data_IF_954016118209
#
_entry.id   IF_954016118209
#
_cell.length_a   1.000
_cell.length_b   1.000
_cell.length_c   1.000
_cell.angle_alpha   90.00
_cell.angle_beta   90.00
_cell.angle_gamma   90.00
#
_symmetry.space_group_name_H-M   'P 1'
#
loop_
_entity.id
_entity.type
_entity.pdbx_description
1 polymer ?
#
# COMPACT_ATOMS: atom_id res chain seq x y z
N UNK A 1 10.80 -11.61 2.48
CA UNK A 1 9.57 -11.79 1.90
C UNK A 1 8.77 -10.76 2.91
N UNK A 2 7.41 -10.55 1.72
CA UNK A 2 6.22 -10.02 2.57
C UNK A 2 5.26 -10.18 2.51
N UNK A 3 4.43 -10.13 3.56
CA UNK A 3 3.42 -11.07 4.15
C UNK A 3 2.47 -10.00 4.27
N UNK A 4 0.63 -10.41 3.25
CA UNK A 4 -0.12 -9.57 3.76
C UNK A 4 -1.20 -10.32 4.95
N UNK A 5 -1.31 -9.82 6.13
CA UNK A 5 -1.58 -10.55 6.90
C UNK A 5 -3.40 -9.93 7.74
N UNK A 6 -4.12 -10.26 8.55
CA UNK A 6 -5.26 -9.39 9.30
C UNK A 6 -4.78 -9.47 10.71
N UNK A 7 -3.46 -10.27 10.82
CA UNK A 7 -2.79 -10.37 12.03
C UNK A 7 -1.68 -9.65 12.38
N UNK A 8 -1.42 -9.01 13.76
CA UNK A 8 -0.68 -8.12 13.64
C UNK A 8 0.80 -8.09 12.99
N UNK A 9 1.29 -9.55 13.54
CA UNK A 9 2.53 -10.21 12.53
C UNK A 9 2.59 -11.72 13.31
N UNK A 10 3.44 -12.44 12.73
CA UNK A 10 3.96 -13.50 12.81
C UNK A 10 5.38 -13.49 13.54
N UNK A 11 6.08 -14.87 14.24
CA UNK A 11 6.98 -14.81 15.03
C UNK A 11 8.46 -14.83 14.08
N UNK A 12 9.09 -14.46 14.69
CA UNK A 12 10.73 -14.43 13.76
C UNK A 12 10.90 -15.29 12.88
N UNK A 13 10.75 -16.89 13.97
CA UNK A 13 11.01 -18.04 13.88
C UNK A 13 10.16 -19.02 12.33
N UNK A 14 9.14 -18.10 12.00
CA UNK A 14 8.09 -18.29 10.86
C UNK A 14 8.81 -17.68 9.64
N UNK A 15 9.01 -16.68 9.82
CA UNK A 15 10.21 -15.83 8.66
C UNK A 15 11.53 -16.63 8.30
N UNK A 16 11.99 -16.94 9.23
CA UNK A 16 13.05 -17.52 8.98
C UNK A 16 13.11 -18.46 8.86
N UNK A 17 12.62 -19.14 8.76
CA UNK A 17 12.22 -21.03 8.40
C UNK A 17 11.88 -21.07 7.19
N UNK A 18 10.89 -20.02 6.65
CA UNK A 18 10.49 -19.76 5.19
C UNK A 18 11.43 -19.06 4.12
N UNK A 19 12.17 -18.00 4.64
CA UNK A 19 13.46 -18.01 4.14
C UNK A 19 14.36 -18.49 3.90
N UNK A 20 14.64 -19.50 5.11
CA UNK A 20 15.71 -20.59 4.80
C UNK A 20 15.38 -21.57 3.98
N UNK A 21 14.33 -22.34 3.90
CA UNK A 21 13.63 -22.90 2.54
C UNK A 21 13.20 -22.09 1.14
N UNK A 22 13.26 -21.01 1.17
CA UNK A 22 13.30 -20.52 -0.19
C UNK A 22 14.64 -20.44 -0.48
N UNK A 23 15.79 -20.04 0.36
CA UNK A 23 16.86 -19.76 -0.05
C UNK A 23 17.20 -21.50 -0.66
N UNK A 24 17.25 -22.48 0.30
CA UNK A 24 17.73 -24.30 0.07
C UNK A 24 16.90 -23.91 -1.39
N UNK A 25 15.62 -23.92 -1.44
CA UNK A 25 14.91 -24.45 -2.93
C UNK A 25 15.22 -23.76 -3.89
N UNK A 26 16.00 -22.38 -4.44
CA UNK A 26 16.22 -21.73 -5.22
C UNK A 26 17.27 -21.47 -5.48
N UNK A 27 18.22 -21.75 -4.69
CA UNK A 27 19.80 -21.32 -3.94
C UNK A 27 20.72 -22.52 -3.34
N UNK A 28 20.23 -23.90 -3.60
CA UNK A 28 20.82 -25.05 -3.04
C UNK A 28 22.36 -24.94 -2.67
N UNK A 29 22.86 -24.66 -3.59
CA UNK A 29 24.63 -24.39 -3.98
C UNK A 29 25.36 -23.05 -3.47
N UNK A 30 24.19 -22.05 -2.77
CA UNK A 30 25.08 -21.12 -2.90
C UNK A 30 25.17 -20.55 -1.24
N UNK A 31 26.29 -20.18 -0.53
CA UNK A 31 27.09 -20.02 0.42
C UNK A 31 26.33 -19.02 0.78
N UNK A 32 25.84 -18.49 2.02
CA UNK A 32 25.57 -16.87 2.23
C UNK A 32 25.56 -16.60 3.93
N UNK A 33 25.87 -15.30 4.38
CA UNK A 33 25.83 -14.85 5.92
C UNK A 33 25.00 -13.89 6.15
N UNK A 34 24.09 -13.59 6.92
CA UNK A 34 23.41 -12.62 7.10
C UNK A 34 23.96 -11.79 7.48
N UNK A 35 24.26 -10.56 6.58
CA UNK A 35 24.74 -9.26 6.82
C UNK A 35 24.05 -8.18 8.20
N UNK A 36 22.83 -7.94 7.82
CA UNK A 36 22.08 -7.47 8.62
C UNK A 36 20.42 -7.63 8.11
N UNK A 37 19.71 -7.42 9.47
CA UNK A 37 18.17 -8.25 9.55
C UNK A 37 17.30 -6.86 9.56
N UNK A 38 16.52 -6.59 8.60
CA UNK A 38 15.44 -5.78 9.03
C UNK A 38 14.26 -6.01 9.05
N UNK A 39 13.18 -4.90 9.65
CA UNK A 39 11.77 -5.98 9.80
C UNK A 39 10.73 -4.47 9.81
N UNK A 40 9.73 -4.84 9.25
CA UNK A 40 8.75 -3.57 9.68
C UNK A 40 7.40 -4.08 9.68
N UNK A 41 6.40 -3.27 9.86
CA UNK A 41 4.77 -3.75 9.52
C UNK A 41 4.57 -1.94 8.94
N UNK A 42 3.81 -1.89 7.92
CA UNK A 42 2.81 -0.97 7.35
C UNK A 42 1.87 -1.15 7.41
N UNK A 43 1.03 -0.42 8.07
CA UNK A 43 -0.89 -0.35 7.76
C UNK A 43 -1.49 -0.66 7.03
N UNK A 44 -2.02 -1.46 6.46
CA UNK A 44 -2.99 -1.18 5.31
C UNK A 44 -4.30 -0.84 5.38
N UNK A 45 -4.67 0.45 5.94
CA UNK A 45 -6.14 0.73 6.23
C UNK A 45 -6.45 2.00 5.64
N UNK A 46 -7.81 1.78 5.37
CA UNK A 46 -8.49 3.52 4.98
C UNK A 46 -9.26 4.54 6.30
N UNK A 47 -8.51 3.63 7.41
CA UNK A 47 -8.93 4.73 8.59
C UNK A 47 -8.49 5.93 8.38
N UNK A 48 -9.63 7.02 9.19
CA UNK A 48 -9.17 9.06 8.69
C UNK A 48 -7.81 8.88 9.76
N UNK A 49 -7.05 9.47 9.50
CA UNK A 49 -5.64 9.86 10.05
C UNK A 49 -5.82 11.42 10.11
N UNK A 50 -5.35 11.98 11.16
CA UNK A 50 -5.59 13.69 11.90
C UNK A 50 -4.12 14.23 11.33
N UNK A 51 -4.38 15.88 10.70
CA UNK A 51 -3.08 16.34 10.47
C UNK A 51 -2.80 16.51 11.81
N UNK A 52 -3.08 16.91 12.93
CA UNK A 52 -2.83 17.78 13.98
C UNK A 52 -2.94 16.52 14.97
N UNK A 53 -1.34 16.73 15.87
CA UNK A 53 -1.76 15.39 17.01
C UNK A 53 -2.47 16.21 18.08
N UNK A 54 -2.12 15.71 19.41
CA UNK A 54 -3.01 15.91 20.48
C UNK A 54 -2.47 17.61 21.30
N UNK A 55 -1.63 17.96 20.60
CA UNK A 55 -0.31 18.96 21.63
C UNK A 55 -0.69 20.03 20.33
N UNK A 56 -1.18 20.05 18.90
CA UNK A 56 -0.89 21.03 18.10
C UNK A 56 0.24 20.33 17.17
N UNK A 57 1.17 18.76 17.03
CA UNK A 57 1.87 18.51 16.26
C UNK A 57 1.24 18.77 15.16
N UNK A 58 1.94 18.93 13.67
CA UNK A 58 1.78 18.59 12.49
C UNK A 58 2.73 17.54 12.33
N UNK A 59 1.43 16.54 11.84
CA UNK A 59 2.27 15.22 11.58
C UNK A 59 2.36 14.86 10.20
N UNK A 60 3.27 13.71 10.13
CA UNK A 60 4.13 13.60 8.96
C UNK A 60 4.01 12.25 8.64
N UNK A 61 3.99 11.95 7.22
CA UNK A 61 4.31 10.28 7.02
C UNK A 61 3.25 9.11 7.15
N UNK A 62 3.74 8.51 8.06
CA UNK A 62 2.36 7.79 7.98
C UNK A 62 1.42 7.74 9.19
N UNK A 63 2.25 8.56 10.17
CA UNK A 63 1.49 9.06 11.24
C UNK A 63 -0.26 10.05 10.61
N UNK A 64 0.58 11.02 9.42
CA UNK A 64 -0.56 11.90 8.88
C UNK A 64 -1.63 11.43 7.79
N UNK A 65 -1.09 9.51 7.34
CA UNK A 65 -2.07 8.87 6.62
C UNK A 65 -1.87 8.91 5.18
N UNK A 66 -0.02 9.04 5.12
CA UNK A 66 0.55 9.71 3.70
C UNK A 66 0.91 8.19 2.83
N UNK A 67 0.68 7.01 3.78
CA UNK A 67 1.27 5.92 3.35
C UNK A 67 -0.30 5.34 2.37
N UNK A 68 -0.11 4.78 0.82
CA UNK A 68 -1.37 4.36 0.55
C UNK A 68 -1.93 3.16 1.00
N UNK A 69 -3.21 3.15 1.16
CA UNK A 69 -3.61 2.12 2.58
C UNK A 69 -3.56 0.78 2.05
N UNK A 70 -3.06 0.35 0.69
CA UNK A 70 -3.38 -0.70 -0.17
C UNK A 70 -2.19 -0.83 -0.33
N UNK A 71 -0.44 -0.69 -0.73
CA UNK A 71 0.65 -0.88 -1.04
C UNK A 71 2.01 -0.64 -0.03
N UNK A 72 1.81 0.03 0.74
CA UNK A 72 2.92 0.60 1.46
C UNK A 72 3.47 1.56 0.53
N UNK A 73 3.10 2.23 -0.18
CA UNK A 73 3.35 3.20 -1.27
C UNK A 73 3.26 4.64 -0.61
N UNK A 74 4.02 5.03 -0.32
CA UNK A 74 4.71 6.27 0.69
C UNK A 74 5.10 7.39 0.36
N UNK A 75 6.70 6.71 -0.38
CA UNK A 75 8.08 7.93 -0.55
C UNK A 75 7.34 9.38 -1.48
N UNK A 76 6.50 9.07 -3.01
CA UNK A 76 6.07 10.42 -2.97
C UNK A 76 5.05 11.52 -2.62
N UNK A 77 4.33 10.89 -2.00
CA UNK A 77 2.89 11.00 -1.11
C UNK A 77 3.71 12.21 -0.23
N UNK A 78 4.60 11.53 0.55
CA UNK A 78 5.07 12.45 2.06
C UNK A 78 6.14 13.29 1.41
N UNK A 79 6.87 13.09 0.05
CA UNK A 79 7.75 14.36 -0.67
C UNK A 79 6.73 15.53 -0.71
N UNK A 80 5.45 15.24 -1.25
CA UNK A 80 4.31 15.98 -1.83
C UNK A 80 3.62 16.84 -0.47
N UNK A 81 3.66 15.41 0.47
CA UNK A 81 2.97 16.67 1.93
C UNK A 81 4.09 17.62 1.91
N UNK A 82 5.40 16.91 2.32
CA UNK A 82 6.47 17.53 3.16
C UNK A 82 6.73 19.03 2.28
N UNK A 83 6.18 19.21 1.00
CA UNK A 83 6.72 20.47 0.36
C UNK A 83 5.15 21.54 0.41
N UNK A 84 4.79 20.58 0.79
CA UNK A 84 3.33 21.69 0.97
C UNK A 84 3.39 21.96 2.37
N UNK A 85 3.32 21.18 3.31
CA UNK A 85 3.65 21.94 4.54
C UNK A 85 4.57 22.98 5.15
N UNK A 86 6.13 22.85 4.11
CA UNK A 86 7.07 23.50 4.32
C UNK A 86 6.50 25.06 3.33
N UNK A 87 5.59 25.23 2.50
CA UNK A 87 5.52 26.45 1.31
C UNK A 87 4.30 26.68 2.57
N UNK A 88 3.33 26.26 2.90
CA UNK A 88 2.07 26.95 3.65
C UNK A 88 2.74 27.65 5.36
N UNK A 89 3.67 26.67 5.76
CA UNK A 89 4.31 27.47 6.99
C UNK A 89 5.16 28.75 6.78
N UNK A 90 5.91 28.98 5.24
CA UNK A 90 6.08 30.07 5.02
C UNK A 90 5.61 30.69 5.12
N UNK A 91 4.13 30.47 4.58
CA UNK A 91 3.29 31.97 4.09
C UNK A 91 2.37 31.87 5.09
N UNK A 92 2.09 31.73 6.20
CA UNK A 92 1.50 31.20 8.09
C UNK A 92 0.13 30.85 6.66
N UNK A 93 -0.22 30.06 6.72
CA UNK A 93 -1.40 29.42 5.58
C UNK A 93 -1.33 27.98 6.77
N UNK A 94 -3.03 27.87 6.82
CA UNK A 94 -3.36 26.38 7.20
C UNK A 94 -2.49 25.61 6.62
N UNK A 95 -2.25 24.48 6.95
CA UNK A 95 -2.04 23.40 6.06
C UNK A 95 -2.79 22.41 5.99
N UNK A 96 -2.83 21.98 4.83
CA UNK A 96 -4.47 21.24 4.51
C UNK A 96 -3.96 19.53 4.84
N UNK A 97 -4.70 18.77 5.06
CA UNK A 97 -5.08 17.05 5.19
C UNK A 97 -4.66 16.88 3.66
N UNK A 98 -3.97 16.37 2.61
CA UNK A 98 -3.74 15.75 1.84
C UNK A 98 -4.51 14.67 1.72
N UNK A 99 -5.78 14.81 1.01
CA UNK A 99 -6.46 13.54 1.17
C UNK A 99 -6.75 12.98 -0.24
N UNK A 100 -6.50 10.92 -0.11
CA UNK A 100 -6.84 10.16 -0.89
C UNK A 100 -8.24 10.60 -1.82
N UNK A 101 -8.19 10.74 -3.35
CA UNK A 101 -9.12 11.30 -4.32
C UNK A 101 -10.08 10.24 -4.32
N UNK A 102 -11.53 10.92 -3.87
CA UNK A 102 -12.98 9.68 -3.80
C UNK A 102 -12.52 8.59 -4.48
N UNK A 103 -12.52 8.31 -5.78
CA UNK A 103 -12.16 7.25 -6.49
C UNK A 103 -11.06 6.15 -5.79
N UNK A 104 -9.97 6.62 -5.74
CA UNK A 104 -8.56 6.04 -5.36
C UNK A 104 -9.33 5.51 -4.29
N UNK A 105 -9.97 5.77 -3.18
CA UNK A 105 -10.17 5.52 -1.81
C UNK A 105 -11.36 4.26 -2.08
N UNK A 106 -11.58 4.83 -3.26
CA UNK A 106 -13.10 3.19 -3.37
C UNK A 106 -12.39 2.08 -4.16
N UNK A 107 -11.25 2.18 -4.58
CA UNK A 107 -9.87 1.19 -5.40
C UNK A 107 -9.78 0.54 -4.09
N UNK A 108 -9.43 1.44 -3.09
CA UNK A 108 -8.60 0.96 -1.94
C UNK A 108 -9.49 -0.17 -0.73
N UNK A 109 -10.53 0.15 -1.02
CA UNK A 109 -11.57 -0.59 -0.05
C UNK A 109 -11.51 -1.41 -0.83
N UNK A 110 -11.60 -1.81 -1.87
CA UNK A 110 -12.13 -2.85 -2.55
C UNK A 110 -11.00 -4.13 -2.44
N UNK A 111 -9.65 -3.12 -2.58
CA UNK A 111 -8.82 -4.24 -2.32
C UNK A 111 -8.67 -4.34 -0.77
N UNK A 112 -8.70 -3.56 0.11
CA UNK A 112 -8.63 -4.12 1.13
C UNK A 112 -9.59 -4.75 1.92
N UNK A 113 -10.28 -4.89 0.83
CA UNK A 113 -11.70 -6.01 1.34
C UNK A 113 -11.03 -7.58 1.03
N UNK A 114 -10.73 -7.69 -0.61
CA UNK A 114 -10.14 -8.99 -1.03
C UNK A 114 -9.05 -9.42 -0.26
N UNK A 115 -7.82 -8.26 0.46
CA UNK A 115 -6.53 -8.57 1.26
C UNK A 115 -7.06 -9.01 2.46
N UNK A 116 -8.41 -8.72 2.97
CA UNK A 116 -8.69 -9.42 4.85
C UNK A 116 -9.56 -10.74 4.38
N UNK A 117 -10.23 -11.15 2.93
CA UNK A 117 -11.04 -12.46 3.10
C UNK A 117 -10.24 -13.62 2.31
N UNK A 118 -9.03 -12.99 2.07
CA UNK A 118 -8.13 -13.77 0.87
C UNK A 118 -6.68 -12.95 0.76
N UNK A 119 -6.07 -12.92 1.93
CA UNK A 119 -4.04 -12.46 1.79
C UNK A 119 -3.63 -13.06 0.47
N UNK A 120 -3.79 -14.00 0.67
CA UNK A 120 -2.88 -14.90 -0.28
C UNK A 120 -3.29 -14.10 -2.27
N UNK A 121 -4.29 -13.93 -2.35
CA UNK A 121 -4.46 -13.23 -3.38
C UNK A 121 -3.30 -11.86 -3.65
N UNK A 122 -3.30 -11.29 -2.33
CA UNK A 122 -2.88 -10.05 -2.70
C UNK A 122 -1.23 -10.43 -3.83
N UNK A 123 -0.61 -11.13 -3.69
CA UNK A 123 0.44 -11.57 -4.10
C UNK A 123 0.92 -12.06 -5.52
N UNK A 124 -0.33 -12.19 -5.93
CA UNK A 124 -1.23 -12.12 -7.13
C UNK A 124 -1.35 -11.10 -7.85
N UNK A 125 -2.20 -10.17 -7.21
CA UNK A 125 -2.88 -9.41 -7.96
C UNK A 125 -1.58 -8.18 -7.58
N UNK A 126 -0.93 -8.02 -6.84
CA UNK A 126 0.25 -7.59 -7.12
C UNK A 126 1.65 -7.83 -8.64
N UNK A 127 1.85 -9.38 -8.42
CA UNK A 127 2.26 -9.46 -9.16
C UNK A 127 1.75 -9.83 -10.74
N UNK A 128 0.94 -9.84 -10.84
CA UNK A 128 -0.22 -9.38 -12.40
C UNK A 128 -0.34 -7.99 -12.12
N UNK A 129 -0.26 -6.77 -11.27
CA UNK A 129 0.30 -5.55 -11.69
C UNK A 129 1.13 -5.11 -12.15
N UNK A 130 2.17 -5.15 -11.83
CA UNK A 130 3.97 -5.52 -12.29
C UNK A 130 4.13 -5.96 -13.67
N UNK A 131 3.28 -7.11 -13.60
CA UNK A 131 3.92 -7.74 -15.15
C UNK A 131 2.71 -7.55 -16.20
N UNK A 132 1.63 -6.89 -15.88
CA UNK A 132 0.45 -6.67 -17.10
C UNK A 132 0.63 -5.15 -17.46
N UNK A 133 1.19 -4.38 -16.71
CA UNK A 133 0.96 -3.02 -16.66
C UNK A 133 2.02 -2.18 -17.28
N UNK A 134 2.66 -0.92 -17.47
CA UNK A 134 3.66 -0.44 -17.61
C UNK A 134 4.26 0.19 -16.69
N UNK A 135 5.28 -0.01 -15.67
CA UNK A 135 6.25 1.05 -14.73
C UNK A 135 5.54 2.02 -14.31
N UNK A 136 5.32 3.21 -15.30
CA UNK A 136 5.08 4.24 -15.71
C UNK A 136 3.41 4.20 -15.05
N UNK A 137 2.43 3.58 -15.61
CA UNK A 137 0.93 3.53 -15.48
C UNK A 137 0.36 3.17 -13.48
N UNK A 138 1.45 2.00 -13.13
CA UNK A 138 1.70 1.56 -12.18
C UNK A 138 2.10 2.99 -10.87
N UNK A 139 3.02 3.70 -11.28
CA UNK A 139 3.02 4.46 -10.54
C UNK A 139 2.26 5.53 -10.39
N UNK A 140 1.65 6.35 -11.79
CA UNK A 140 1.21 6.98 -11.68
C UNK A 140 -0.64 6.75 -10.75
N UNK A 141 -1.11 5.45 -11.06
CA UNK A 141 -1.67 4.48 -10.80
C UNK A 141 -1.39 5.16 -9.16
N UNK A 142 -0.41 4.32 -8.12
CA UNK A 142 0.00 4.74 -6.89
C UNK A 142 -0.25 5.96 -6.72
N UNK A 143 0.25 6.43 -7.19
CA UNK A 143 0.14 8.54 -7.14
C UNK A 143 -1.03 8.70 -7.43
N UNK A 144 -1.96 8.41 -7.77
CA UNK A 144 -3.37 8.89 -7.75
C UNK A 144 -3.43 9.89 -9.19
N UNK A 145 -2.92 9.69 -9.99
CA UNK A 145 -2.71 10.55 -11.29
C UNK A 145 -3.01 9.84 -12.42
N UNK A 146 -3.43 8.80 -12.33
CA UNK A 146 -4.35 8.45 -13.60
C UNK A 146 -5.69 8.92 -14.38
N UNK A 147 -6.06 8.40 -15.44
CA UNK A 147 -7.34 8.71 -15.84
C UNK A 147 -8.52 6.99 -15.69
N UNK A 148 -9.52 7.59 -15.67
CA UNK A 148 -10.42 6.36 -15.62
C UNK A 148 -10.20 5.59 -16.34
N UNK A 149 -10.03 5.85 -17.71
CA UNK A 149 -9.46 5.03 -18.78
C UNK A 149 -8.34 4.33 -18.40
N UNK A 150 -7.16 4.89 -18.20
CA UNK A 150 -6.21 3.87 -18.09
C UNK A 150 -6.02 2.61 -16.27
N UNK A 151 -7.70 3.26 -15.12
CA UNK A 151 -7.84 2.69 -14.31
C UNK A 151 -8.41 1.35 -15.00
N UNK A 152 -9.25 1.39 -15.93
CA UNK A 152 -10.46 0.47 -16.59
C UNK A 152 -9.34 -0.16 -16.94
N UNK A 153 -8.26 -0.18 -17.79
CA UNK A 153 -7.44 -0.88 -18.34
C UNK A 153 -5.99 -1.97 -17.00
N UNK A 154 -5.98 -1.29 -16.50
CA UNK A 154 -5.28 -1.79 -15.09
C UNK A 154 -5.82 -2.88 -14.44
N UNK A 155 -7.34 -2.57 -14.26
CA UNK A 155 -8.37 -3.36 -13.44
C UNK A 155 -8.78 -4.63 -14.55
N UNK A 156 -8.97 -4.28 -15.54
CA UNK A 156 -9.05 -5.46 -16.83
C UNK A 156 -8.12 -6.47 -16.89
N UNK A 157 -6.98 -6.24 -16.31
CA UNK A 157 -5.67 -7.06 -16.52
C UNK A 157 -5.62 -7.70 -14.94
N UNK A 158 -6.14 -7.31 -13.89
CA UNK A 158 -6.31 -8.34 -12.22
C UNK A 158 -7.13 -9.29 -13.01
N UNK A 159 -7.05 -9.67 -11.53
CA UNK A 159 -8.26 -11.03 -10.96
C UNK A 159 -9.69 -10.41 -10.67
N UNK A 160 -10.72 -10.02 -11.89
CA UNK A 160 -11.41 -8.74 -11.66
C UNK A 160 -12.52 -9.54 -10.89
N UNK A 161 -12.88 -11.03 -10.98
CA UNK A 161 -13.74 -11.82 -9.94
C UNK A 161 -13.70 -10.89 -8.39
N UNK A 162 -12.44 -11.28 -7.81
CA UNK A 162 -12.37 -10.82 -6.37
C UNK A 162 -13.02 -8.83 -6.21
N UNK A 163 -12.70 -8.48 -7.48
CA UNK A 163 -13.44 -7.17 -6.89
C UNK A 163 -14.25 -6.56 -6.96
N UNK A 164 -15.44 -7.65 -8.42
CA UNK A 164 -16.34 -7.50 -8.92
C UNK A 164 -17.16 -8.21 -7.51
N UNK A 165 -16.79 -9.25 -6.32
CA UNK A 165 -17.11 -9.74 -5.67
C UNK A 165 -17.36 -8.35 -4.23
N UNK A 166 -16.09 -7.79 -4.29
CA UNK A 166 -16.26 -6.94 -3.30
C UNK A 166 -16.73 -5.25 -3.48
N UNK A 167 -17.33 -5.10 -4.55
CA UNK A 167 -18.27 -4.41 -5.40
C UNK A 167 -19.49 -4.50 -4.89
N UNK A 168 -20.20 -5.51 -5.43
CA UNK A 168 -21.63 -6.28 -4.72
C UNK A 168 -21.20 -5.93 -3.83
N UNK A 169 -20.59 -7.05 -2.46
CA UNK A 169 -20.22 -6.59 -0.89
C UNK A 169 -20.83 -5.01 -0.31
N UNK A 170 -19.94 -4.43 -0.95
CA UNK A 170 -19.82 -2.52 -0.42
C UNK A 170 -21.30 -1.99 -0.77
N UNK A 171 -21.92 -2.51 -1.66
CA UNK A 171 -23.21 -1.69 -2.33
C UNK A 171 -24.85 -2.50 -1.94
N UNK A 172 -24.11 -3.86 -1.12
CA UNK A 172 -25.57 -4.26 -0.40
C UNK A 172 -25.32 -4.30 1.17
N UNK A 173 -23.98 -3.47 1.91
CA UNK A 173 -23.34 -3.15 3.05
C UNK A 173 -24.38 -1.70 3.78
#
# INVERSE_FOLDING_TARGET
MTVFSVQESYSDEIYDSVLKSYMTTHFSETNYRIGQIEKGKIPMTDAPFSRYGRHGETLIGTSAGMVKATTGYAFKRIERDSKQIAANFLNKSEIPHLATKGRFRFYDRLLLGILTETPNLGSTIFSRLFAKSSIKTVFRFLDEETTLWEEIKIFARLPILPFLKQVVKQFFR
#
